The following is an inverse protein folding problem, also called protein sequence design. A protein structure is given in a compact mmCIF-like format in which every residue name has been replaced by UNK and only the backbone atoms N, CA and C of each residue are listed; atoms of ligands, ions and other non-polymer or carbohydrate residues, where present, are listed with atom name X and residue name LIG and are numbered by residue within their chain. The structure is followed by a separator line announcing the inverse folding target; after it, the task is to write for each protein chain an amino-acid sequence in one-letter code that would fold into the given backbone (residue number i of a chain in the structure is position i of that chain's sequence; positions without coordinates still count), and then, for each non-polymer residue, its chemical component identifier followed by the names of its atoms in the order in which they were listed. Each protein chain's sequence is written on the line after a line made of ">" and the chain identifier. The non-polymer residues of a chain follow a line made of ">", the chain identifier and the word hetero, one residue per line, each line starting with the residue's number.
data_IF_473555293477
#
_entry.id   IF_473555293477
#
_cell.length_a   1.000
_cell.length_b   1.000
_cell.length_c   1.000
_cell.angle_alpha   90.00
_cell.angle_beta   90.00
_cell.angle_gamma   90.00
#
_symmetry.space_group_name_H-M   'P 1'
#
loop_
_entity.id
_entity.type
_entity.pdbx_description
1 polymer ?
#
# COMPACT_ATOMS: atom_id res chain seq x y z
N UNK A 1 1.28 -1.51 12.61
CA UNK A 1 0.46 -0.69 11.52
C UNK A 1 1.54 -0.73 10.52
N UNK A 2 1.55 -1.56 9.56
CA UNK A 2 2.51 -1.63 8.56
C UNK A 2 2.39 -0.62 8.01
N UNK A 3 3.85 -0.43 6.93
CA UNK A 3 3.77 0.56 5.90
C UNK A 3 2.29 1.41 5.48
N UNK A 4 1.88 0.30 4.67
CA UNK A 4 0.29 0.43 4.46
C UNK A 4 -0.69 1.34 5.14
N UNK A 5 -0.62 1.18 6.49
CA UNK A 5 -1.39 1.60 7.00
C UNK A 5 -1.16 3.20 7.80
N UNK A 6 0.02 3.46 7.48
CA UNK A 6 0.32 4.74 7.85
C UNK A 6 0.28 5.73 6.66
N UNK A 7 0.54 5.07 5.44
CA UNK A 7 0.04 5.92 4.38
C UNK A 7 -1.30 5.89 3.98
N UNK A 8 -2.03 6.92 4.49
CA UNK A 8 -3.31 6.74 4.62
C UNK A 8 -3.74 7.04 3.62
N UNK A 9 -3.55 8.14 2.47
CA UNK A 9 -3.31 7.82 0.84
C UNK A 9 -3.29 6.77 -0.08
N UNK A 10 -2.79 5.66 -0.22
CA UNK A 10 -2.66 4.48 -0.63
C UNK A 10 -3.91 3.32 -0.49
N UNK A 11 -4.51 3.75 1.14
CA UNK A 11 -5.16 2.67 1.67
C UNK A 11 -6.73 3.47 0.99
N UNK A 12 -6.95 4.68 0.80
CA UNK A 12 -7.95 5.26 0.36
C UNK A 12 -8.54 4.70 -1.32
N UNK A 13 -7.29 4.88 -2.22
CA UNK A 13 -7.09 4.46 -3.47
C UNK A 13 -7.73 3.05 -3.46
N UNK A 14 -7.03 2.33 -2.95
CA UNK A 14 -6.98 0.78 -2.48
C UNK A 14 -8.37 0.53 -2.31
N UNK A 15 -8.54 1.08 -1.20
CA UNK A 15 -10.64 1.06 -1.03
C UNK A 15 -11.54 1.22 -1.96
N UNK A 16 -11.43 2.37 -2.69
CA UNK A 16 -12.19 2.64 -4.08
C UNK A 16 -11.79 2.08 -5.14
N UNK A 17 -10.92 1.02 -5.57
CA UNK A 17 -10.51 0.14 -6.32
C UNK A 17 -11.33 -1.17 -6.44
N UNK A 18 -11.15 -1.19 -4.93
CA UNK A 18 -11.37 -2.82 -4.43
C UNK A 18 -12.94 -2.83 -4.67
N UNK A 19 -13.64 -1.72 -4.08
CA UNK A 19 -15.17 -1.50 -4.12
C UNK A 19 -15.71 -0.77 -5.54
N UNK A 20 -14.75 -0.74 -6.61
CA UNK A 20 -14.73 0.11 -7.55
C UNK A 20 -16.05 1.79 -7.47
N UNK A 21 -15.86 2.26 -6.86
CA UNK A 21 -16.52 3.21 -6.57
C UNK A 21 -15.91 4.49 -6.46
N UNK A 22 -16.48 5.95 -6.97
CA UNK A 22 -16.39 6.88 -6.72
C UNK A 22 -15.85 7.74 -4.57
N UNK A 23 -14.89 7.62 -4.82
CA UNK A 23 -14.33 8.18 -3.40
C UNK A 23 -13.58 9.27 -3.54
N UNK A 24 -14.34 10.26 -2.59
CA UNK A 24 -13.62 11.97 -2.01
C UNK A 24 -13.58 11.59 -0.78
N UNK A 25 -12.17 11.82 -0.05
CA UNK A 25 -11.87 11.70 0.73
C UNK A 25 -10.99 13.39 1.31
N UNK A 26 -11.51 13.23 2.38
CA UNK A 26 -10.80 15.03 3.10
C UNK A 26 -10.16 14.39 4.33
N UNK A 27 -8.77 14.72 4.67
CA UNK A 27 -8.06 14.49 5.41
C UNK A 27 -7.57 15.60 6.59
N UNK A 28 -7.16 15.92 7.60
CA UNK A 28 -6.74 16.84 8.30
C UNK A 28 -5.14 16.70 7.63
N UNK A 29 -4.70 18.39 7.21
CA UNK A 29 -3.50 18.51 7.54
C UNK A 29 -2.70 18.50 8.48
N UNK A 30 -1.45 18.17 8.75
CA UNK A 30 -1.26 17.61 10.28
C UNK A 30 0.07 17.14 10.26
N UNK A 31 0.86 17.91 10.20
CA UNK A 31 2.64 17.18 9.91
C UNK A 31 3.05 16.82 10.98
N UNK A 32 2.80 16.98 12.58
CA UNK A 32 3.50 16.45 13.62
C UNK A 32 2.65 15.04 14.13
N UNK A 33 1.33 14.66 13.21
CA UNK A 33 0.48 13.31 13.28
C UNK A 33 1.15 12.45 12.04
N UNK A 34 1.69 12.40 11.04
CA UNK A 34 1.60 12.21 9.59
C UNK A 34 0.36 12.18 9.16
N UNK A 35 -0.31 12.64 9.47
CA UNK A 35 -1.96 12.85 9.21
C UNK A 35 -1.66 13.95 7.88
N UNK A 36 -1.88 13.05 6.64
CA UNK A 36 -1.80 14.07 5.04
C UNK A 36 -2.14 13.05 4.42
N UNK A 37 -2.70 13.71 3.18
CA UNK A 37 -3.91 12.84 2.30
C UNK A 37 -5.39 13.03 1.96
N UNK A 38 -5.50 13.90 0.96
CA UNK A 38 -7.04 14.11 0.88
C UNK A 38 -6.76 14.00 -1.05
N UNK A 39 -7.81 13.36 -1.69
CA UNK A 39 -7.74 12.76 -2.66
C UNK A 39 -9.62 12.34 -3.32
N UNK A 40 -9.52 12.31 -4.49
CA UNK A 40 -10.36 11.74 -5.49
C UNK A 40 -10.38 10.94 -6.39
N UNK A 41 -10.89 9.17 -5.85
CA UNK A 41 -10.54 8.27 -6.65
C UNK A 41 -12.26 8.08 -7.35
N UNK A 42 -11.44 7.61 -8.76
CA UNK A 42 -12.67 7.13 -9.56
C UNK A 42 -13.04 5.05 -9.74
N UNK A 43 -12.77 4.65 -8.71
CA UNK A 43 -12.87 3.13 -8.48
C UNK A 43 -11.57 2.54 -9.17
N UNK A 44 -11.70 1.76 -10.10
CA UNK A 44 -10.68 0.97 -10.98
C UNK A 44 -10.06 1.35 -11.68
N UNK A 45 -10.59 2.72 -12.03
CA UNK A 45 -9.58 4.15 -12.98
C UNK A 45 -8.44 4.31 -12.10
N UNK A 46 -8.54 4.44 -10.71
CA UNK A 46 -7.25 4.96 -9.97
C UNK A 46 -7.61 6.51 -9.69
N UNK A 47 -6.77 7.32 -9.51
CA UNK A 47 -7.13 8.46 -8.51
C UNK A 47 -7.34 9.33 -10.16
N UNK A 48 -8.19 10.78 -9.67
CA UNK A 48 -8.34 11.96 -10.58
C UNK A 48 -7.40 12.94 -9.77
N UNK A 49 -7.37 13.30 -8.55
CA UNK A 49 -6.65 14.42 -7.62
C UNK A 49 -6.36 13.57 -6.68
N UNK A 50 -5.22 13.91 -6.50
CA UNK A 50 -4.46 13.36 -4.41
C UNK A 50 -3.82 14.39 -4.03
N UNK A 51 -3.29 14.49 -3.05
CA UNK A 51 -2.69 15.86 -2.22
C UNK A 51 -1.51 14.57 -1.42
N UNK A 52 -0.52 14.69 -1.13
CA UNK A 52 0.33 14.43 -0.17
C UNK A 52 1.55 14.97 0.36
N UNK A 53 1.29 16.04 0.25
CA UNK A 53 2.65 16.99 0.65
C UNK A 53 1.92 17.58 1.97
N UNK A 54 3.63 17.81 2.22
CA UNK A 54 3.99 18.10 3.85
C UNK A 54 4.07 19.26 4.45
N UNK A 55 3.64 20.21 3.59
CA UNK A 55 3.65 21.73 3.73
C UNK A 55 3.24 22.70 4.71
N UNK A 56 2.01 21.54 5.75
CA UNK A 56 1.34 22.42 6.29
C UNK A 56 0.27 23.17 5.77
N UNK A 57 0.08 23.11 4.72
CA UNK A 57 -0.45 24.33 3.67
C UNK A 57 -2.42 23.70 3.32
N UNK A 58 -3.87 23.92 3.79
CA UNK A 58 -4.59 23.49 3.45
C UNK A 58 -4.62 23.85 1.57
N UNK A 59 -5.74 22.73 1.33
CA UNK A 59 -5.85 22.92 -0.44
C UNK A 59 -7.13 22.43 -0.65
N UNK A 60 -7.18 22.83 -1.46
CA UNK A 60 -8.68 22.29 -2.43
C UNK A 60 -7.87 21.64 -3.10
N UNK A 61 -9.07 20.84 -3.41
CA UNK A 61 -8.64 19.31 -4.95
C UNK A 61 -10.12 19.72 -5.32
N UNK A 62 -9.78 19.86 -6.50
CA UNK A 62 -11.42 19.74 -8.01
C UNK A 62 -10.54 18.64 -9.00
N UNK A 63 -11.61 17.68 -9.11
CA UNK A 63 -11.61 16.82 -10.78
C UNK A 63 -13.04 16.84 -11.56
N UNK A 64 -13.23 16.56 -12.32
CA UNK A 64 -14.11 16.26 -13.11
C UNK A 64 -14.40 14.38 -12.85
N UNK A 65 -15.48 13.86 -12.07
CA UNK A 65 -15.10 13.01 -12.13
C UNK A 65 -15.54 12.04 -13.23
N UNK A 66 -15.91 12.65 -14.51
CA UNK A 66 -16.26 11.63 -15.43
C UNK A 66 -15.35 11.73 -16.58
N UNK A 67 -14.30 13.27 -15.93
CA UNK A 67 -13.90 13.10 -17.59
C UNK A 67 -12.38 12.21 -17.58
N UNK A 68 -11.30 12.46 -18.43
CA UNK A 68 -10.54 11.31 -18.30
C UNK A 68 -9.44 11.37 -17.45
N UNK A 69 -8.78 10.11 -16.89
CA UNK A 69 -7.80 9.75 -15.58
C UNK A 69 -6.36 10.58 -16.19
N UNK A 70 -5.73 11.53 -15.30
CA UNK A 70 -4.31 12.57 -15.76
C UNK A 70 -3.34 11.23 -15.39
N UNK A 71 -2.05 12.06 -16.42
CA UNK A 71 -1.11 11.03 -16.39
C UNK A 71 -0.51 11.09 -15.01
N UNK A 72 -0.67 12.34 -14.21
CA UNK A 72 -0.13 12.51 -12.90
C UNK A 72 -1.09 13.33 -12.25
N UNK A 73 -1.69 12.64 -10.87
CA UNK A 73 -2.65 12.74 -10.67
C UNK A 73 -2.04 14.01 -9.35
N UNK A 74 -1.04 13.60 -8.66
CA UNK A 74 -0.60 14.16 -7.34
C UNK A 74 -1.06 16.01 -7.63
N UNK A 75 -1.42 16.30 -6.93
CA UNK A 75 -1.95 17.82 -6.33
C UNK A 75 -0.35 18.63 -7.13
N UNK A 76 -0.16 19.50 -7.96
CA UNK A 76 0.94 20.19 -8.72
C UNK A 76 2.27 21.07 -8.02
N UNK A 77 1.08 21.59 -6.41
CA UNK A 77 2.07 22.29 -5.65
C UNK A 77 2.16 21.36 -4.40
N UNK A 78 2.32 20.07 -4.36
CA UNK A 78 2.90 19.28 -3.42
C UNK A 78 4.46 19.53 -3.35
N UNK A 79 5.07 19.77 -1.92
CA UNK A 79 6.21 19.52 -1.73
C UNK A 79 6.60 18.09 -1.93
N UNK A 80 7.63 17.61 -2.37
CA UNK A 80 7.92 16.07 -2.64
C UNK A 80 8.87 16.20 -1.07
N UNK A 81 9.21 14.95 -0.64
CA UNK A 81 9.99 15.02 0.76
C UNK A 81 11.34 14.97 0.36
N UNK A 82 11.54 15.24 0.98
CA UNK A 82 13.33 15.66 0.64
C UNK A 82 13.66 14.56 1.99
N UNK A 83 14.93 14.19 1.74
CA UNK A 83 15.42 12.84 2.32
C UNK A 83 15.10 13.06 3.58
N UNK A 84 14.80 11.94 4.85
CA UNK A 84 14.75 11.73 5.87
C UNK A 84 13.13 11.45 6.65
N UNK A 85 12.39 11.36 5.45
CA UNK A 85 10.85 10.77 5.78
C UNK A 85 10.49 8.98 5.67
N UNK A 86 10.58 8.80 6.67
CA UNK A 86 10.50 6.79 7.47
C UNK A 86 9.46 6.94 7.98
N UNK A 87 8.52 5.49 6.96
CA UNK A 87 7.36 5.66 7.52
C UNK A 87 8.19 4.02 8.82
N UNK A 88 7.67 4.53 10.15
CA UNK A 88 8.04 3.51 11.45
C UNK A 88 6.87 2.53 11.39
N UNK A 89 7.60 1.30 10.99
CA UNK A 89 5.80 0.61 11.43
C UNK A 89 6.26 0.39 13.03
N UNK A 90 5.13 -0.41 13.97
CA UNK A 90 5.37 -1.37 15.02
C UNK A 90 6.05 -2.25 14.34
N UNK A 91 6.51 -3.08 15.37
CA UNK A 91 6.99 -4.56 15.13
C UNK A 91 5.26 -5.57 15.27
N UNK A 92 5.50 -5.57 13.33
CA UNK A 92 4.56 -7.15 12.84
C UNK A 92 5.34 -7.94 13.04
N UNK A 93 4.75 -9.63 13.18
CA UNK A 93 5.38 -10.54 13.24
C UNK A 93 5.50 -11.19 11.77
N UNK A 94 6.58 -10.78 10.79
CA UNK A 94 6.74 -11.17 9.30
C UNK A 94 7.35 -12.19 8.75
N UNK A 95 7.19 -12.20 7.73
CA UNK A 95 8.53 -13.53 7.00
C UNK A 95 9.18 -12.52 6.18
N UNK A 96 10.57 -12.55 5.78
CA UNK A 96 10.93 -11.17 4.89
C UNK A 96 11.56 -12.46 4.06
N UNK A 97 11.84 -12.31 2.72
CA UNK A 97 12.75 -12.95 1.62
C UNK A 97 13.29 -11.65 0.63
N UNK A 98 14.43 -12.01 0.78
CA UNK A 98 15.40 -10.49 0.55
C UNK A 98 15.48 -11.18 -1.51
N UNK A 99 14.73 -9.89 -2.41
CA UNK A 99 15.30 -9.99 -3.69
C UNK A 99 16.24 -9.28 -4.24
N UNK A 100 16.85 -9.99 -4.76
CA UNK A 100 18.23 -9.74 -5.37
C UNK A 100 17.88 -9.05 -6.78
N UNK A 101 19.23 -8.22 -7.24
CA UNK A 101 19.15 -7.76 -9.00
C UNK A 101 19.29 -9.30 -9.77
N UNK A 102 18.04 -8.95 -10.59
CA UNK A 102 17.76 -10.52 -11.30
C UNK A 102 17.42 -9.87 -12.87
N UNK A 103 17.54 -10.79 -13.85
CA UNK A 103 17.24 -10.33 -15.10
C UNK A 103 15.79 -11.22 -15.22
N UNK A 104 15.41 -12.13 -14.45
CA UNK A 104 14.12 -12.72 -13.93
C UNK A 104 13.92 -13.71 -13.19
N UNK A 105 13.45 -13.68 -11.88
CA UNK A 105 13.14 -14.51 -10.65
C UNK A 105 12.08 -14.22 -9.98
N UNK A 106 11.61 -15.71 -9.42
CA UNK A 106 10.26 -16.27 -8.54
C UNK A 106 10.76 -16.05 -7.30
N UNK A 107 10.06 -15.91 -6.35
CA UNK A 107 10.25 -15.99 -4.60
C UNK A 107 8.89 -16.21 -4.35
N UNK A 108 8.89 -17.15 -3.32
CA UNK A 108 7.35 -17.59 -2.68
C UNK A 108 7.79 -17.62 -1.00
N UNK A 109 6.84 -17.30 -0.53
CA UNK A 109 6.34 -17.77 1.19
C UNK A 109 4.84 -18.21 1.28
N UNK A 110 4.84 -19.12 1.78
CA UNK A 110 3.65 -20.09 2.40
C UNK A 110 4.03 -20.26 3.69
N UNK A 111 2.75 -19.99 4.69
CA UNK A 111 2.25 -20.86 6.03
C UNK A 111 0.64 -21.22 5.78
N UNK A 112 0.91 -22.69 5.79
CA UNK A 112 -0.20 -23.63 5.48
C UNK A 112 -0.93 -23.66 4.25
N UNK A 113 -2.22 -22.80 4.43
CA UNK A 113 -2.72 -22.57 2.47
C UNK A 113 -2.84 -20.85 2.16
N UNK A 114 -2.32 -20.04 3.03
CA UNK A 114 -1.72 -19.08 2.57
C UNK A 114 -0.61 -19.11 1.67
N UNK A 115 -0.33 -18.65 0.80
CA UNK A 115 0.80 -18.58 0.12
C UNK A 115 0.89 -16.89 -0.24
N UNK A 116 2.07 -16.41 -0.61
CA UNK A 116 2.46 -15.16 -1.41
C UNK A 116 3.85 -15.42 -2.52
N UNK A 117 3.40 -15.36 -3.49
CA UNK A 117 4.70 -15.56 -4.15
C UNK A 117 5.06 -14.06 -5.11
N UNK A 118 6.03 -13.59 -5.94
CA UNK A 118 6.70 -12.88 -6.49
C UNK A 118 7.10 -13.13 -8.03
N UNK A 119 6.92 -12.94 -8.99
CA UNK A 119 7.92 -12.91 -10.17
C UNK A 119 8.37 -11.77 -10.42
N UNK A 120 9.40 -11.25 -10.91
CA UNK A 120 10.27 -9.84 -10.74
C UNK A 120 11.25 -10.21 -11.96
N UNK A 121 11.34 -9.00 -12.67
CA UNK A 121 12.65 -8.57 -13.32
C UNK A 121 13.28 -7.47 -13.01
N UNK A 122 14.35 -7.14 -12.42
CA UNK A 122 15.30 -6.00 -11.84
C UNK A 122 16.68 -5.64 -12.27
N UNK A 123 17.20 -5.37 -12.91
CA UNK A 123 18.28 -5.83 -14.01
C UNK A 123 19.96 -5.04 -13.08
N UNK A 124 19.25 -4.39 -12.14
CA UNK A 124 19.86 -3.71 -11.06
C UNK A 124 18.89 -2.64 -10.40
N UNK A 125 19.35 -3.00 -9.12
CA UNK A 125 19.43 -2.74 -7.64
C UNK A 125 20.12 -1.81 -6.54
N UNK A 126 20.36 -1.06 -6.49
CA UNK A 126 21.04 -0.37 -5.49
C UNK A 126 20.53 0.15 -4.11
N UNK A 127 18.99 -0.72 -4.38
CA UNK A 127 18.42 -0.33 -2.71
C UNK A 127 17.69 -2.25 -2.40
N UNK A 128 17.84 -1.93 -0.91
CA UNK A 128 17.43 -3.69 -0.59
C UNK A 128 15.42 -3.54 -0.75
N UNK A 129 15.25 -4.41 -1.52
CA UNK A 129 13.81 -4.89 -1.78
C UNK A 129 13.17 -6.33 -0.77
N UNK A 130 12.46 -6.33 -0.10
CA UNK A 130 11.88 -7.86 0.21
C UNK A 130 10.31 -8.04 -0.13
N UNK A 131 10.06 -9.06 -0.25
CA UNK A 131 8.57 -9.85 -0.51
C UNK A 131 8.72 -10.34 1.22
N UNK A 132 7.38 -9.45 1.92
CA UNK A 132 7.04 -9.56 2.86
C UNK A 132 5.78 -10.15 3.26
N UNK A 133 5.80 -11.34 3.85
CA UNK A 133 4.25 -11.96 4.14
C UNK A 133 4.48 -11.94 5.78
N UNK A 134 2.87 -11.94 6.09
CA UNK A 134 2.20 -11.05 6.96
C UNK A 134 0.84 -11.50 7.35
N UNK A 135 0.81 -12.43 8.40
CA UNK A 135 -0.64 -12.87 8.88
C UNK A 135 -0.68 -12.39 10.59
N UNK A 136 -2.00 -11.95 11.11
CA UNK A 136 -2.20 -11.53 12.09
C UNK A 136 -2.95 -10.42 12.19
N UNK A 137 -2.81 -9.27 13.33
CA UNK A 137 -3.47 -8.45 13.48
C UNK A 137 -3.20 -7.16 13.64
N UNK A 138 -3.67 -5.83 12.91
CA UNK A 138 -3.49 -4.87 12.93
C UNK A 138 -3.93 -4.02 14.69
N UNK A 139 -3.10 -3.49 15.71
CA UNK A 139 -3.54 -2.65 16.62
C UNK A 139 -3.57 -1.57 16.23
N UNK A 140 -4.84 -0.88 16.74
CA UNK A 140 -4.94 0.21 16.44
C UNK A 140 -4.79 1.33 18.01
N UNK A 141 -4.65 2.50 17.26
CA UNK A 141 -4.23 3.70 18.69
C UNK A 141 -5.10 3.43 19.87
N UNK A 142 -6.37 2.80 18.99
CA UNK A 142 -7.71 3.57 19.99
C UNK A 142 -8.20 1.67 20.47
N UNK A 143 -7.12 0.54 20.37
CA UNK A 143 -7.14 -0.65 21.01
C UNK A 143 -8.24 -1.51 20.44
N UNK A 144 -8.45 -1.09 19.08
CA UNK A 144 -9.36 -2.34 18.25
C UNK A 144 -7.82 -3.18 17.62
N UNK A 145 -8.05 -4.69 17.36
CA UNK A 145 -7.08 -5.20 16.73
C UNK A 145 -7.58 -5.77 15.33
N UNK A 146 -7.20 -5.64 14.10
CA UNK A 146 -8.22 -5.44 13.17
C UNK A 146 -7.16 -6.68 12.67
N UNK A 147 -8.07 -7.85 11.84
CA UNK A 147 -7.48 -9.23 11.44
C UNK A 147 -6.85 -8.89 9.39
N UNK A 148 -5.44 -9.30 9.12
CA UNK A 148 -5.36 -9.00 8.45
C UNK A 148 -4.20 -9.84 7.81
N UNK A 149 -4.17 -10.45 6.60
CA UNK A 149 -3.10 -10.87 5.93
C UNK A 149 -2.46 -9.92 4.89
N UNK A 150 -1.05 -9.97 4.82
CA UNK A 150 -0.25 -8.90 3.74
C UNK A 150 0.81 -10.32 3.09
N UNK A 151 0.57 -10.02 1.69
CA UNK A 151 1.61 -10.16 0.54
C UNK A 151 1.97 -8.90 0.03
N UNK A 152 3.36 -8.07 0.31
CA UNK A 152 3.83 -6.99 -0.26
C UNK A 152 5.17 -6.97 -0.68
N UNK A 153 5.51 -6.47 -1.77
CA UNK A 153 7.18 -6.09 -2.21
C UNK A 153 7.51 -4.69 -1.93
N UNK A 154 8.01 -4.64 -0.96
CA UNK A 154 8.71 -3.02 -0.58
C UNK A 154 10.03 -2.84 -0.62
N UNK A 155 10.83 -1.64 -0.88
CA UNK A 155 11.83 -1.24 -0.64
C UNK A 155 11.76 -0.73 1.13
N UNK A 156 12.75 -1.11 1.83
CA UNK A 156 13.20 -1.47 3.22
C UNK A 156 14.50 -1.29 3.53
N UNK A 157 14.62 -0.33 4.55
CA UNK A 157 15.97 -0.93 5.30
C UNK A 157 16.02 -1.54 6.54
N UNK A 158 17.00 -1.99 6.86
CA UNK A 158 17.42 -2.96 8.10
C UNK A 158 17.59 -1.98 9.48
N UNK A 159 16.80 -1.99 10.35
CA UNK A 159 16.89 -1.01 11.81
C UNK A 159 16.35 -1.35 12.95
N UNK A 160 17.24 -1.10 13.82
CA UNK A 160 16.89 -1.74 15.48
C UNK A 160 16.68 -3.75 15.32
N UNK A 161 17.47 -4.15 14.78
CA UNK A 161 17.46 -5.87 14.05
C UNK A 161 16.31 -6.11 13.30
N UNK A 162 15.41 -5.39 12.80
CA UNK A 162 14.39 -5.60 11.48
C UNK A 162 15.18 -5.69 10.41
N UNK A 163 14.63 -6.44 9.43
CA UNK A 163 15.43 -6.17 7.61
C UNK A 163 14.39 -5.44 7.31
N UNK A 164 13.73 -5.37 8.24
CA UNK A 164 12.50 -4.03 7.12
C UNK A 164 11.85 -3.34 8.33
N UNK A 165 12.62 -2.56 8.76
CA UNK A 165 12.51 -1.51 10.39
C UNK A 165 12.20 -0.45 9.66
N UNK A 166 12.54 0.14 8.25
CA UNK A 166 12.68 1.37 8.13
C UNK A 166 12.46 1.22 6.52
N UNK A 167 10.86 2.29 6.23
CA UNK A 167 10.13 2.05 4.73
C UNK A 167 10.50 3.45 4.49
N UNK A 168 11.45 4.33 3.41
CA UNK A 168 11.95 5.40 2.66
C UNK A 168 10.92 5.48 2.04
N UNK A 169 10.85 6.95 1.48
CA UNK A 169 10.02 7.70 0.65
C UNK A 169 10.25 7.97 -0.90
N UNK A 170 11.77 7.55 -1.27
CA UNK A 170 12.67 7.65 -2.55
C UNK A 170 12.65 6.49 -2.54
N UNK A 171 12.79 5.91 -4.24
CA UNK A 171 13.79 5.16 -4.64
C UNK A 171 14.34 5.03 -6.31
N UNK A 172 15.13 4.62 -6.45
CA UNK A 172 15.48 4.44 -7.76
C UNK A 172 15.67 3.33 -9.09
N UNK A 173 15.04 2.22 -7.87
CA UNK A 173 14.63 0.94 -8.72
C UNK A 173 13.98 1.06 -9.54
N UNK A 174 13.84 0.38 -10.67
CA UNK A 174 13.10 0.05 -12.00
C UNK A 174 13.14 -1.45 -11.67
N UNK A 175 11.26 -1.98 -11.87
CA UNK A 175 11.39 -3.00 -12.40
C UNK A 175 10.52 -3.18 -13.98
N UNK A 176 11.02 -4.30 -14.70
CA UNK A 176 10.94 -4.28 -16.35
C UNK A 176 9.67 -5.10 -15.98
N UNK A 177 9.88 -6.06 -15.18
CA UNK A 177 8.50 -7.08 -14.75
C UNK A 177 8.29 -6.82 -13.25
N UNK A 178 6.85 -7.00 -12.58
CA UNK A 178 6.55 -7.49 -11.26
C UNK A 178 5.26 -7.87 -11.56
N UNK A 179 4.79 -9.18 -10.63
CA UNK A 179 3.99 -9.62 -10.60
C UNK A 179 4.18 -10.43 -9.66
N UNK A 180 3.04 -9.87 -8.66
CA UNK A 180 2.38 -10.37 -7.03
C UNK A 180 0.87 -10.98 -6.75
N UNK A 181 1.26 -12.14 -6.45
CA UNK A 181 0.58 -13.33 -6.37
C UNK A 181 0.08 -13.82 -4.75
N UNK A 182 -0.79 -13.94 -4.35
CA UNK A 182 -1.12 -14.56 -3.44
C UNK A 182 -3.16 -14.88 -2.75
N UNK A 183 -3.08 -16.07 -2.27
CA UNK A 183 -4.62 -16.73 -1.97
C UNK A 183 -4.98 -16.26 -0.95
N UNK A 184 -6.38 -15.60 -0.75
CA UNK A 184 -6.86 -15.12 0.67
C UNK A 184 -8.01 -16.06 1.04
N UNK A 185 -8.33 -16.19 2.85
CA UNK A 185 -9.39 -16.64 2.57
C UNK A 185 -10.35 -15.88 2.60
N UNK A 186 -10.63 -14.47 1.72
CA UNK A 186 -11.93 -13.44 1.88
C UNK A 186 -11.02 -13.34 0.64
N UNK A 187 -12.36 -12.24 -0.01
CA UNK A 187 -12.20 -11.38 -1.24
C UNK A 187 -12.59 -10.06 -0.95
N UNK A 188 -11.80 -9.53 0.11
CA UNK A 188 -11.84 -8.36 0.91
C UNK A 188 -10.24 -7.69 0.73
N UNK A 189 -9.65 -7.88 -0.79
CA UNK A 189 -8.08 -7.75 -0.49
C UNK A 189 -8.35 -6.30 -1.41
N UNK A 190 -6.94 -5.72 -1.28
CA UNK A 190 -6.90 -4.26 -1.43
C UNK A 190 -5.70 -4.03 -1.77
N UNK A 191 -5.59 -3.84 -3.24
CA UNK A 191 -4.31 -3.47 -3.76
C UNK A 191 -3.71 -2.40 -3.85
N UNK A 192 -2.24 -2.16 -3.92
CA UNK A 192 -1.63 -0.85 -3.62
C UNK A 192 -0.39 -1.10 -4.82
N UNK A 193 -0.26 -0.14 -5.17
CA UNK A 193 1.20 -0.11 -6.19
C UNK A 193 1.44 1.39 -5.90
N UNK A 194 2.83 1.83 -5.35
CA UNK A 194 3.02 3.03 -4.82
C UNK A 194 4.72 3.36 -5.49
N UNK A 195 4.97 4.51 -6.25
CA UNK A 195 6.35 5.01 -6.60
C UNK A 195 6.90 5.72 -6.01
N UNK A 196 7.98 6.29 -6.33
CA UNK A 196 8.77 7.28 -5.37
C UNK A 196 7.93 8.62 -5.46
N UNK A 197 8.36 9.16 -3.98
CA UNK A 197 7.90 10.29 -3.73
C UNK A 197 6.62 9.59 -2.83
N UNK A 198 6.34 8.31 -2.63
CA UNK A 198 4.64 7.71 -2.40
C UNK A 198 3.92 8.23 -3.58
N UNK A 199 4.03 8.41 -4.58
CA UNK A 199 3.21 8.99 -5.63
C UNK A 199 2.17 7.95 -5.72
N UNK A 200 1.38 7.46 -6.00
CA UNK A 200 0.10 6.95 -6.47
C UNK A 200 0.32 6.12 -8.03
N UNK A 201 1.02 4.82 -8.15
CA UNK A 201 1.26 4.57 -9.66
C UNK A 201 -0.05 4.54 -10.12
N UNK A 202 -0.06 5.01 -11.88
CA UNK A 202 -1.55 5.33 -12.32
C UNK A 202 -1.99 3.64 -12.46
N UNK A 203 -2.94 3.75 -12.62
CA UNK A 203 -3.62 2.13 -13.35
C UNK A 203 -3.04 1.90 -14.67
N UNK A 204 -2.73 3.17 -15.54
CA UNK A 204 -2.42 2.53 -16.67
C UNK A 204 -1.45 1.83 -16.93
N UNK A 205 -0.31 1.92 -15.84
CA UNK A 205 0.81 0.85 -15.57
C UNK A 205 0.33 -0.36 -15.08
N UNK A 206 -0.38 -0.93 -14.26
CA UNK A 206 -0.55 -1.92 -13.58
C UNK A 206 -1.50 -2.49 -13.66
N UNK A 207 -2.28 -3.42 -13.47
CA UNK A 207 -3.60 -4.21 -13.24
C UNK A 207 -3.92 -4.97 -12.02
N UNK A 208 -5.14 -4.76 -11.63
CA UNK A 208 -5.66 -6.05 -10.31
C UNK A 208 -6.40 -6.87 -10.78
N UNK A 209 -6.44 -8.22 -9.84
CA UNK A 209 -7.55 -8.83 -10.82
C UNK A 209 -7.44 -10.01 -9.16
N UNK A 210 -8.78 -10.18 -8.76
CA UNK A 210 -9.41 -11.56 -8.06
C UNK A 210 -10.22 -12.75 -8.45
N UNK A 211 -9.69 -13.55 -8.12
CA UNK A 211 -10.31 -14.65 -9.15
C UNK A 211 -11.55 -15.16 -7.91
N UNK A 212 -12.52 -16.18 -8.34
CA UNK A 212 -13.88 -16.63 -7.44
C UNK A 212 -12.98 -17.55 -6.09
N UNK A 213 -11.79 -17.83 -6.76
CA UNK A 213 -11.19 -18.95 -5.66
C UNK A 213 -10.25 -17.70 -4.65
N UNK A 214 -10.58 -16.19 -4.44
CA UNK A 214 -9.77 -15.49 -3.34
C UNK A 214 -8.14 -15.85 -3.93
N UNK A 215 -7.65 -15.79 -5.21
CA UNK A 215 -6.62 -15.61 -5.69
C UNK A 215 -6.55 -14.63 -6.22
N UNK A 216 -5.27 -13.56 -5.83
CA UNK A 216 -5.59 -11.84 -6.01
C UNK A 216 -3.62 -11.97 -6.76
N UNK A 217 -4.04 -11.18 -8.00
CA UNK A 217 -3.09 -11.09 -8.47
C UNK A 217 -2.76 -9.04 -8.91
N UNK A 218 -1.48 -8.96 -8.45
CA UNK A 218 -1.53 -7.46 -8.74
C UNK A 218 -0.15 -7.64 -10.00
N UNK A 219 -0.28 -7.07 -11.17
CA UNK A 219 1.19 -6.85 -12.12
C UNK A 219 1.19 -5.58 -12.34
N UNK A 220 2.47 -4.96 -12.66
CA UNK A 220 2.19 -4.05 -13.54
C UNK A 220 3.01 -4.56 -15.18
N UNK A 221 2.21 -3.51 -15.66
CA UNK A 221 2.34 -3.71 -17.61
C UNK A 221 3.91 -3.58 -18.17
N UNK A 222 3.86 -4.95 -18.62
CA UNK A 222 4.98 -4.75 -19.35
C UNK A 222 5.26 -3.77 -20.61
N UNK A 223 4.57 -3.65 -21.56
CA UNK A 223 4.25 -2.34 -22.43
C UNK A 223 4.08 -1.30 -22.00
N UNK A 224 3.60 -1.28 -20.93
CA UNK A 224 3.68 0.42 -20.12
C UNK A 224 3.84 0.28 -18.88
N UNK A 225 5.18 0.42 -18.29
CA UNK A 225 5.78 0.03 -17.08
C UNK A 225 5.18 1.61 -16.48
N UNK A 226 5.63 1.32 -15.14
CA UNK A 226 5.65 2.52 -14.53
C UNK A 226 6.82 3.79 -14.83
N UNK A 227 6.38 4.95 -15.09
CA UNK A 227 8.21 5.55 -15.26
C UNK A 227 8.55 5.79 -14.51
N UNK A 228 8.31 6.12 -12.60
CA UNK A 228 8.28 6.40 -11.50
C UNK A 228 9.11 5.57 -10.95
N UNK A 229 10.45 5.15 -10.39
CA UNK A 229 10.78 3.70 -9.77
C UNK A 229 9.71 3.31 -9.08
N UNK A 230 9.64 2.02 -8.22
CA UNK A 230 8.85 1.80 -7.42
C UNK A 230 9.00 1.71 -5.71
N UNK A 231 8.10 1.89 -4.85
CA UNK A 231 8.22 2.03 -3.35
C UNK A 231 7.76 0.37 -3.39
N UNK A 232 6.49 0.49 -3.18
CA UNK A 232 6.09 -0.79 -2.99
C UNK A 232 4.74 -1.50 -4.16
N UNK A 233 4.62 -2.40 -3.95
CA UNK A 233 3.56 -3.19 -4.48
C UNK A 233 2.86 -4.35 -3.13
N UNK A 234 1.48 -3.98 -3.50
CA UNK A 234 0.92 -4.67 -2.09
C UNK A 234 -0.73 -5.43 -2.41
N UNK A 235 -0.62 -6.34 -1.72
CA UNK A 235 -2.06 -7.10 -1.52
C UNK A 235 -2.24 -7.17 -0.18
N UNK A 236 -3.24 -6.73 0.40
CA UNK A 236 -3.71 -6.57 1.76
C UNK A 236 -5.23 -7.33 2.01
N UNK A 237 -5.86 -8.39 2.47
CA UNK A 237 -6.69 -8.76 2.93
C UNK A 237 -7.07 -8.22 4.31
N UNK A 238 -8.44 -7.93 4.33
CA UNK A 238 -9.22 -7.62 5.70
C UNK A 238 -9.86 -8.82 6.37
N UNK A 239 -9.69 -9.61 7.31
CA UNK A 239 -9.75 -10.79 8.04
C UNK A 239 -11.03 -10.31 8.80
N UNK A 240 -12.45 -9.86 8.87
CA UNK A 240 -13.01 -9.03 9.75
C UNK A 240 -13.77 -10.07 10.20
N UNK A 241 -13.74 -11.07 10.61
CA UNK A 241 -13.90 -12.20 12.04
C UNK A 241 -12.94 -12.14 12.54
N UNK A 242 -11.54 -12.12 12.39
CA UNK A 242 -9.88 -12.00 13.56
C UNK A 242 -10.23 -10.29 13.95
N UNK A 243 -11.09 -9.63 14.18
CA UNK A 243 -11.38 -7.92 14.43
C UNK A 243 -11.64 -8.58 16.07
N UNK A 244 -10.78 -8.00 16.94
CA UNK A 244 -11.12 -7.91 18.06
C UNK A 244 -11.57 -6.61 18.69
N UNK A 245 -12.87 -5.96 18.92
CA UNK A 245 -13.32 -5.02 19.78
C UNK A 245 -13.13 -5.27 21.17
N UNK A 246 -12.53 -3.85 22.02
CA UNK A 246 -12.30 -4.19 23.07
C UNK A 246 -13.80 -4.17 23.70
N UNK A 247 -14.54 -4.65 24.95
CA UNK A 247 -15.83 -4.59 25.01
C UNK A 247 -15.63 -3.26 25.59
N UNK A 248 -16.95 -2.76 25.78
CA UNK A 248 -17.47 -1.15 26.17
C UNK A 248 -17.50 -1.59 27.50
N UNK A 249 -17.40 -1.39 28.69
CA UNK A 249 -18.14 -1.93 29.91
C UNK A 249 -18.93 -0.68 29.97
N UNK A 250 -20.14 -0.91 29.16
CA UNK A 250 -21.50 -0.48 29.23
C UNK A 250 -22.21 -1.21 30.17
N UNK A 251 -21.65 -1.37 31.81
CA UNK A 251 -21.82 -1.84 33.00
C UNK A 251 -23.08 -0.68 33.20
N UNK A 252 -24.49 -0.31 32.65
CA UNK A 252 -25.40 0.26 33.28
C UNK A 252 -26.05 -0.65 34.61
N UNK A 253 -25.46 -0.90 35.39
CA UNK A 253 -26.14 -1.11 36.98
C UNK A 253 -26.67 -0.21 37.06
N UNK A 254 -28.09 -0.35 36.82
CA UNK A 254 -29.52 0.40 36.55
C UNK A 254 -29.66 -1.08 38.00
N UNK A 255 -30.78 -0.88 39.07
CA UNK A 255 -31.32 0.55 39.43
C UNK A 255 -30.40 0.73 40.65
#
# INVERSE_FOLDING_TARGET
>A
MSPIAKTFLCLQESWAIRHNVTLLSSGIQKLSTGTLGSGIYKGARGPLIYTYSPDGKDKLLIADVDGPVPQNARYKDDLLAVDDRVLKTPRLHYTAVKLDPMLEAEKEVCEGIYCCSVRYAAPSMNESFFLLFLIGQLRTKVGYSLGIQVCMVARCEAKDGDPCGRYPYTSSTTFTRLELKANFPVPDVFPVVASDQLALTSMRHWSYKISPRNEAELKIDVTNPPPEPLLYAVLTARIYQNDTFRPTFNTFTGP
#
